data_IF_972461285168
#
_entry.id   IF_972461285168
#
_cell.length_a   1.000
_cell.length_b   1.000
_cell.length_c   1.000
_cell.angle_alpha   90.00
_cell.angle_beta   90.00
_cell.angle_gamma   90.00
#
_symmetry.space_group_name_H-M   'P 1'
#
loop_
_entity.id
_entity.type
_entity.pdbx_description
1 polymer ?
#
# COMPACT_ATOMS: atom_id res chain seq x y z
N UNK A 1 -12.47 5.80 -34.99
CA UNK A 1 -12.96 6.75 -35.72
C UNK A 1 -12.08 8.24 -36.15
N UNK A 2 -10.83 8.66 -35.08
CA UNK A 2 -10.77 9.98 -35.12
C UNK A 2 -9.04 9.29 -35.65
N UNK A 3 -9.02 8.20 -34.99
CA UNK A 3 -7.62 7.71 -35.92
C UNK A 3 -7.48 7.50 -37.18
N UNK A 4 -8.18 6.47 -38.13
CA UNK A 4 -8.13 6.53 -39.19
C UNK A 4 -8.55 7.27 -40.35
N UNK A 5 -9.15 8.47 -39.82
CA UNK A 5 -9.56 9.53 -40.51
C UNK A 5 -8.05 10.85 -40.34
N UNK A 6 -7.28 10.49 -39.48
CA UNK A 6 -6.12 11.45 -39.07
C UNK A 6 -5.49 10.87 -39.99
N UNK A 7 -5.24 9.48 -40.25
CA UNK A 7 -3.74 8.92 -41.31
C UNK A 7 -4.58 8.93 -42.78
N UNK A 8 -5.81 8.90 -43.03
CA UNK A 8 -6.45 9.29 -44.29
C UNK A 8 -5.95 10.42 -44.89
N UNK A 9 -6.11 11.44 -44.04
CA UNK A 9 -5.73 12.78 -43.65
C UNK A 9 -4.15 13.24 -43.74
N UNK A 10 -3.75 11.98 -43.75
CA UNK A 10 -1.88 12.42 -43.59
C UNK A 10 -1.41 13.38 -44.86
N UNK A 11 -1.37 13.11 -45.56
CA UNK A 11 -0.54 13.70 -46.87
C UNK A 11 -1.42 15.17 -46.85
N UNK A 12 -2.43 15.51 -46.56
CA UNK A 12 -2.28 16.89 -46.44
C UNK A 12 -2.46 17.34 -45.56
N UNK A 13 -1.98 16.96 -44.13
CA UNK A 13 -1.38 17.56 -43.04
C UNK A 13 0.10 17.68 -43.54
N UNK A 14 0.87 16.53 -43.77
CA UNK A 14 2.25 16.73 -44.34
C UNK A 14 2.54 18.03 -44.94
N UNK A 15 1.63 18.47 -45.93
CA UNK A 15 1.67 19.04 -47.48
C UNK A 15 1.79 20.46 -46.74
N UNK A 16 1.06 21.16 -45.51
CA UNK A 16 0.78 22.38 -44.88
C UNK A 16 1.57 22.46 -43.69
N UNK A 17 2.42 21.51 -43.71
CA UNK A 17 3.76 21.92 -42.72
C UNK A 17 4.93 22.20 -43.54
N UNK A 18 5.08 22.99 -43.19
CA UNK A 18 6.06 24.22 -44.37
C UNK A 18 7.76 23.65 -43.91
N UNK A 19 7.82 23.30 -42.63
CA UNK A 19 9.25 22.60 -42.11
C UNK A 19 9.37 20.94 -41.95
N UNK A 20 10.26 20.46 -42.40
CA UNK A 20 10.64 18.82 -42.38
C UNK A 20 12.11 19.27 -41.81
N UNK A 21 11.83 19.28 -40.19
CA UNK A 21 13.36 19.35 -39.43
C UNK A 21 14.18 18.03 -40.38
N UNK A 22 15.28 17.74 -40.10
CA UNK A 22 15.83 16.19 -40.71
C UNK A 22 16.06 16.35 -39.30
N UNK A 23 16.57 14.74 -38.75
CA UNK A 23 16.52 14.04 -37.85
C UNK A 23 17.76 14.62 -37.13
N UNK A 24 18.92 14.93 -37.71
CA UNK A 24 20.20 15.56 -36.97
C UNK A 24 20.03 16.58 -36.75
N UNK A 25 19.05 17.87 -37.39
CA UNK A 25 18.65 19.19 -36.59
C UNK A 25 17.88 18.60 -35.96
N UNK A 26 17.06 17.63 -35.24
CA UNK A 26 15.97 17.85 -34.58
C UNK A 26 16.81 17.10 -33.27
N UNK A 27 18.32 15.97 -32.99
CA UNK A 27 19.03 15.53 -32.35
C UNK A 27 19.53 16.90 -31.96
N UNK A 28 20.34 17.56 -32.85
CA UNK A 28 21.20 19.00 -32.09
C UNK A 28 20.12 20.05 -31.76
N UNK A 29 18.95 20.61 -31.99
CA UNK A 29 17.97 20.92 -31.20
C UNK A 29 17.94 20.24 -30.13
N UNK A 30 17.54 19.23 -29.52
CA UNK A 30 17.25 18.43 -28.76
C UNK A 30 18.68 18.61 -27.52
N UNK A 31 19.92 18.43 -28.35
CA UNK A 31 21.36 18.41 -27.31
C UNK A 31 21.38 19.81 -26.89
N UNK A 32 21.08 20.94 -27.56
CA UNK A 32 21.10 22.44 -27.01
C UNK A 32 20.11 22.94 -26.00
N UNK A 33 18.74 22.05 -26.78
CA UNK A 33 17.78 22.34 -25.31
C UNK A 33 18.43 21.52 -23.84
N UNK A 34 18.86 20.44 -24.06
CA UNK A 34 19.00 19.56 -22.53
C UNK A 34 20.32 20.29 -22.78
N UNK A 35 21.27 20.75 -22.90
CA UNK A 35 22.64 21.52 -22.32
C UNK A 35 21.88 23.13 -21.42
N UNK A 36 21.21 23.64 -22.34
CA UNK A 36 20.10 24.26 -21.23
C UNK A 36 19.52 24.32 -20.07
N UNK A 37 19.37 23.23 -19.56
CA UNK A 37 18.76 22.45 -18.45
C UNK A 37 19.73 22.24 -16.91
N UNK A 38 19.83 22.89 -16.53
CA UNK A 38 20.69 22.94 -15.30
C UNK A 38 20.35 21.15 -15.00
N UNK A 39 21.43 20.98 -14.20
CA UNK A 39 21.71 19.23 -13.51
C UNK A 39 20.57 19.29 -12.22
N UNK A 40 19.60 18.27 -12.36
CA UNK A 40 18.91 18.35 -10.79
C UNK A 40 20.09 17.76 -9.82
N UNK A 41 20.50 19.04 -8.85
CA UNK A 41 20.74 18.99 -8.12
C UNK A 41 20.55 19.33 -6.83
N UNK A 42 19.62 19.12 -5.62
CA UNK A 42 18.85 19.46 -4.51
C UNK A 42 19.75 19.93 -3.73
N UNK A 43 19.62 21.53 -3.44
CA UNK A 43 20.07 22.49 -2.03
C UNK A 43 19.34 22.02 -0.87
N UNK A 44 18.08 22.09 -1.07
CA UNK A 44 17.52 22.04 0.04
C UNK A 44 15.96 21.31 0.20
N UNK A 45 15.78 20.52 1.51
CA UNK A 45 13.89 20.18 1.37
C UNK A 45 13.96 20.71 2.16
N UNK A 46 12.30 21.24 2.33
CA UNK A 46 10.92 21.95 2.59
C UNK A 46 10.12 21.17 3.29
N UNK A 47 9.55 20.72 4.16
CA UNK A 47 8.62 19.85 4.50
C UNK A 47 7.30 20.64 5.40
N UNK A 48 6.48 20.82 4.39
CA UNK A 48 5.30 20.84 4.88
C UNK A 48 4.35 20.31 5.12
N UNK A 49 3.13 20.74 5.90
CA UNK A 49 2.06 19.62 6.46
C UNK A 49 2.23 18.99 7.75
N UNK A 50 1.54 18.19 8.33
CA UNK A 50 2.03 17.76 9.52
C UNK A 50 2.29 18.60 10.84
N UNK A 51 3.03 17.60 12.06
CA UNK A 51 2.98 18.15 13.12
C UNK A 51 4.33 18.10 13.15
N UNK A 52 5.54 18.69 13.66
CA UNK A 52 6.77 19.12 14.02
C UNK A 52 7.74 17.99 14.05
N UNK A 53 7.03 16.74 14.58
CA UNK A 53 8.06 15.78 14.34
C UNK A 53 7.78 14.09 12.78
N UNK A 54 6.64 14.72 12.42
CA UNK A 54 6.69 14.35 11.34
C UNK A 54 7.62 14.88 10.17
N UNK A 55 7.58 16.36 10.23
CA UNK A 55 8.78 17.18 9.43
C UNK A 55 9.96 16.94 9.66
N UNK A 56 10.20 16.68 10.56
CA UNK A 56 11.50 16.42 10.90
C UNK A 56 11.91 15.00 10.64
N UNK A 57 11.41 13.84 10.41
CA UNK A 57 11.06 12.53 10.01
C UNK A 57 11.28 12.62 8.95
N UNK A 58 10.79 12.92 8.05
CA UNK A 58 10.41 13.28 6.35
C UNK A 58 11.71 13.76 6.46
N UNK A 59 12.23 15.06 6.59
CA UNK A 59 13.84 15.98 6.70
C UNK A 59 14.76 14.79 7.02
N UNK A 60 14.75 14.07 7.50
CA UNK A 60 15.85 13.15 8.10
C UNK A 60 16.11 12.27 6.93
N UNK A 61 14.91 11.74 6.43
CA UNK A 61 15.24 10.75 5.34
C UNK A 61 16.07 11.21 4.44
N UNK A 62 16.07 12.96 3.80
CA UNK A 62 16.66 13.32 2.71
C UNK A 62 18.21 13.70 3.47
N UNK A 63 18.34 13.59 4.02
CA UNK A 63 19.70 14.17 5.40
C UNK A 63 20.50 14.10 4.22
N UNK A 64 20.76 15.78 3.94
CA UNK A 64 21.96 16.31 3.44
C UNK A 64 22.43 17.85 4.22
N UNK A 65 23.76 17.66 4.67
CA UNK A 65 23.77 18.90 5.05
C UNK A 65 24.76 19.81 3.91
N UNK A 66 24.83 18.60 2.45
CA UNK A 66 24.92 19.01 1.26
C UNK A 66 24.53 18.65 0.01
N UNK A 67 24.11 19.71 -0.99
CA UNK A 67 23.74 19.01 -2.20
C UNK A 67 23.74 17.81 -2.92
N UNK A 68 22.34 17.22 -3.06
CA UNK A 68 22.41 15.48 -3.34
C UNK A 68 21.73 15.76 -4.53
N UNK A 69 21.89 14.60 -5.42
CA UNK A 69 21.56 14.07 -7.14
C UNK A 69 20.65 13.30 -6.78
N UNK A 70 19.21 13.64 -8.03
CA UNK A 70 18.50 13.34 -8.32
C UNK A 70 18.39 12.06 -8.13
N UNK A 71 19.44 10.94 -8.32
CA UNK A 71 19.39 9.59 -7.55
C UNK A 71 19.28 9.52 -5.83
N UNK A 72 19.96 10.16 -5.41
CA UNK A 72 20.11 10.25 -3.90
C UNK A 72 18.44 10.64 -3.44
N UNK A 73 17.87 11.75 -4.48
CA UNK A 73 16.45 12.14 -3.87
C UNK A 73 15.18 10.80 -4.25
N UNK A 74 15.66 10.42 -5.07
CA UNK A 74 14.86 9.09 -5.26
C UNK A 74 15.15 8.19 -4.68
N UNK A 75 16.50 7.83 -3.84
CA UNK A 75 16.33 6.44 -3.24
C UNK A 75 15.92 7.15 -1.76
N UNK A 76 15.93 8.43 -1.21
CA UNK A 76 15.76 8.55 -0.47
C UNK A 76 13.93 9.11 -0.25
N UNK A 77 13.06 8.87 -1.21
CA UNK A 77 11.43 9.35 -1.82
C UNK A 77 11.41 7.84 -1.70
N UNK A 78 12.29 6.75 -2.35
CA UNK A 78 11.07 5.18 -2.03
C UNK A 78 11.81 4.92 -1.05
N UNK A 79 12.62 5.38 0.25
CA UNK A 79 12.25 5.16 1.64
C UNK A 79 10.60 5.30 2.11
N UNK A 80 10.16 7.06 2.05
CA UNK A 80 9.24 7.64 2.11
C UNK A 80 7.77 7.38 1.69
N UNK A 81 7.58 6.45 0.47
CA UNK A 81 6.88 6.42 -0.03
C UNK A 81 5.29 5.70 0.47
N UNK A 82 5.50 5.05 0.99
CA UNK A 82 4.90 4.54 2.05
C UNK A 82 3.36 5.25 2.63
N UNK A 83 4.01 6.67 2.94
CA UNK A 83 3.45 7.65 4.07
C UNK A 83 2.20 8.95 2.54
N UNK A 84 2.38 8.33 1.34
CA UNK A 84 1.75 9.37 1.07
C UNK A 84 2.23 10.85 0.31
N UNK A 85 3.16 11.26 0.27
CA UNK A 85 3.91 11.96 0.10
C UNK A 85 4.14 13.08 -1.00
N UNK A 86 3.81 13.83 -1.62
CA UNK A 86 4.15 14.52 -3.10
C UNK A 86 4.90 15.65 -3.34
N UNK A 87 6.57 14.89 -3.40
CA UNK A 87 7.77 15.79 -3.81
C UNK A 87 7.36 17.01 -5.15
N UNK A 88 7.86 17.92 -4.66
CA UNK A 88 8.08 19.04 -5.82
C UNK A 88 8.90 19.82 -6.03
N UNK A 89 9.64 19.50 -6.99
CA UNK A 89 11.61 19.84 -7.19
C UNK A 89 11.02 21.61 -7.55
N UNK A 90 11.67 22.68 -7.27
CA UNK A 90 11.67 24.12 -7.54
C UNK A 90 12.82 24.59 -7.63
N UNK A 91 13.20 25.05 -8.78
CA UNK A 91 14.30 25.32 -9.15
C UNK A 91 14.78 27.00 -8.44
N UNK A 92 15.78 26.89 -8.01
CA UNK A 92 16.32 28.29 -7.81
C UNK A 92 16.77 29.03 -8.08
N UNK A 93 16.69 30.46 -8.86
CA UNK A 93 17.55 31.13 -9.26
C UNK A 93 18.88 31.74 -8.82
N UNK A 94 18.96 31.85 -7.25
CA UNK A 94 19.58 32.60 -7.08
C UNK A 94 21.02 31.60 -6.88
N UNK A 95 20.71 30.09 -6.16
CA UNK A 95 21.63 28.82 -5.89
C UNK A 95 22.11 28.33 -7.36
N UNK A 96 20.74 28.60 -8.42
CA UNK A 96 21.63 27.48 -9.22
C UNK A 96 21.20 26.13 -9.53
N UNK A 97 20.54 25.75 -8.25
CA UNK A 97 19.77 24.14 -7.96
C UNK A 97 18.65 24.65 -8.00
N UNK A 98 18.31 23.21 -7.05
CA UNK A 98 16.67 22.85 -7.10
C UNK A 98 16.18 22.91 -5.34
N UNK A 99 15.26 23.49 -4.93
CA UNK A 99 14.75 22.80 -4.21
C UNK A 99 13.53 22.06 -3.93
N UNK A 100 14.02 20.99 -2.97
CA UNK A 100 12.94 19.65 -2.78
C UNK A 100 11.39 20.00 -1.73
N UNK A 101 10.24 20.59 -2.26
CA UNK A 101 9.00 21.02 -1.25
C UNK A 101 8.16 19.50 -1.27
N UNK A 102 8.76 19.04 0.11
CA UNK A 102 7.68 17.76 0.51
C UNK A 102 6.22 18.14 0.81
N UNK A 103 5.15 17.50 0.21
CA UNK A 103 4.12 18.32 1.44
C UNK A 103 3.48 16.69 1.60
N UNK A 104 3.71 16.89 3.06
CA UNK A 104 3.19 15.49 3.54
C UNK A 104 1.63 15.34 3.94
N UNK A 105 1.22 14.41 3.64
CA UNK A 105 -0.27 14.19 3.32
C UNK A 105 -0.34 14.11 5.23
N UNK A 106 -1.46 14.85 6.04
CA UNK A 106 -1.74 14.57 7.03
C UNK A 106 -2.58 13.61 6.73
N UNK A 107 -2.03 12.51 7.60
CA UNK A 107 -3.11 11.53 8.11
C UNK A 107 -3.59 11.40 9.10
N UNK A 108 -4.82 10.60 9.34
CA UNK A 108 -5.04 11.05 9.99
C UNK A 108 -4.97 9.60 11.01
N UNK A 109 -4.31 9.94 12.55
CA UNK A 109 -3.74 9.12 13.43
C UNK A 109 -4.40 7.60 13.81
N UNK A 110 -5.86 7.84 14.14
CA UNK A 110 -6.41 6.88 13.91
C UNK A 110 -7.96 6.85 12.79
N UNK A 111 -8.17 5.88 12.25
CA UNK A 111 -9.11 5.35 11.71
C UNK A 111 -9.84 4.36 12.16
N UNK A 112 -11.41 3.97 12.35
CA UNK A 112 -12.31 3.65 12.55
C UNK A 112 -12.92 3.29 11.11
N UNK A 113 -13.31 1.92 11.15
CA UNK A 113 -14.27 1.40 9.67
C UNK A 113 -15.10 0.44 10.42
N UNK A 114 -16.27 0.59 9.69
CA UNK A 114 -17.20 -0.39 10.04
C UNK A 114 -17.86 -1.11 8.72
N UNK A 115 -18.16 -2.34 8.37
CA UNK A 115 -18.73 -2.72 7.18
C UNK A 115 -19.49 -4.05 7.46
N UNK A 116 -19.96 -4.75 6.28
CA UNK A 116 -20.60 -6.06 6.50
C UNK A 116 -21.57 -6.30 4.92
N UNK A 117 -22.15 -7.30 4.80
CA UNK A 117 -22.94 -7.74 3.91
C UNK A 117 -24.10 -8.77 4.69
N UNK A 118 -25.08 -8.38 4.67
CA UNK A 118 -26.44 -9.08 4.79
C UNK A 118 -26.77 -9.62 3.07
N UNK A 119 -27.23 -11.29 3.15
CA UNK A 119 -27.72 -11.98 2.04
C UNK A 119 -28.60 -12.83 3.13
N UNK A 120 -29.49 -13.50 1.90
CA UNK A 120 -30.30 -14.35 2.29
C UNK A 120 -29.92 -15.56 2.29
N UNK A 121 -28.62 -16.23 2.20
CA UNK A 121 -28.12 -17.54 2.55
C UNK A 121 -27.50 -16.91 4.29
N UNK A 122 -26.70 -18.11 4.50
CA UNK A 122 -26.19 -18.18 6.13
C UNK A 122 -24.39 -17.09 6.36
N UNK A 123 -24.49 -16.27 4.92
CA UNK A 123 -23.07 -15.98 5.02
C UNK A 123 -23.04 -14.18 5.35
N UNK A 124 -24.40 -14.07 6.51
CA UNK A 124 -24.15 -12.38 7.11
C UNK A 124 -23.11 -12.62 7.85
N UNK A 125 -22.26 -11.32 7.15
CA UNK A 125 -21.38 -10.72 8.19
C UNK A 125 -21.12 -9.22 8.69
N UNK A 126 -20.78 -9.36 9.64
CA UNK A 126 -20.31 -7.97 10.42
C UNK A 126 -18.90 -7.30 10.35
N UNK A 127 -17.82 -6.65 10.29
CA UNK A 127 -16.42 -6.31 9.97
C UNK A 127 -16.73 -4.56 11.28
N UNK A 128 -15.99 -4.76 12.17
CA UNK A 128 -15.21 -3.47 12.33
C UNK A 128 -13.74 -3.76 12.79
N UNK A 129 -13.18 -2.75 12.45
CA UNK A 129 -11.84 -2.29 12.60
C UNK A 129 -11.30 -1.08 13.06
N UNK A 130 -10.45 -0.81 13.48
CA UNK A 130 -9.25 0.32 13.75
C UNK A 130 -8.44 0.24 13.18
N UNK A 131 -7.61 1.39 12.73
CA UNK A 131 -6.31 1.64 12.33
C UNK A 131 -5.55 2.74 13.21
N UNK A 132 -4.83 2.60 13.75
CA UNK A 132 -3.59 3.70 14.01
C UNK A 132 -2.22 3.81 14.20
N UNK A 133 -1.89 4.84 13.19
CA UNK A 133 -0.90 5.15 12.73
C UNK A 133 -0.17 6.16 13.74
N UNK A 134 1.23 6.09 14.15
CA UNK A 134 2.17 6.91 14.50
C UNK A 134 3.40 7.27 13.24
N UNK A 135 3.22 8.69 13.11
CA UNK A 135 4.64 8.79 12.02
C UNK A 135 5.11 9.67 13.04
N UNK A 136 6.50 9.18 13.50
CA UNK A 136 7.52 9.81 14.64
C UNK A 136 8.71 9.33 14.47
N UNK A 137 9.79 9.36 14.48
CA UNK A 137 11.17 9.09 14.69
C UNK A 137 11.27 7.19 14.32
N UNK A 138 10.28 6.44 14.95
CA UNK A 138 9.90 5.21 14.85
C UNK A 138 8.37 5.09 14.89
N UNK A 139 8.42 5.08 13.47
CA UNK A 139 6.45 4.75 13.05
C UNK A 139 5.82 3.48 13.91
N UNK A 140 4.86 3.95 13.87
CA UNK A 140 4.16 2.47 14.82
C UNK A 140 3.11 2.66 13.87
N UNK A 141 2.27 1.14 12.82
CA UNK A 141 1.38 0.91 12.82
C UNK A 141 0.71 -0.29 13.39
N UNK A 142 -0.49 0.27 14.23
CA UNK A 142 -1.91 -0.27 14.70
C UNK A 142 -2.93 -1.22 13.69
N UNK A 143 -2.90 -2.32 13.70
CA UNK A 143 -4.11 -3.09 12.98
C UNK A 143 -5.19 -3.72 13.92
N UNK A 144 -6.64 -2.89 14.14
CA UNK A 144 -7.15 -4.07 15.01
C UNK A 144 -8.23 -4.37 14.00
N UNK A 145 -8.66 -5.60 13.97
CA UNK A 145 -10.11 -6.14 13.34
C UNK A 145 -10.62 -7.04 13.90
N UNK A 146 -12.57 -7.01 13.62
CA UNK A 146 -13.05 -8.23 14.44
C UNK A 146 -13.94 -8.26 13.63
N UNK A 147 -14.19 -9.89 12.95
CA UNK A 147 -15.25 -10.08 12.12
C UNK A 147 -16.33 -11.21 12.64
N UNK A 148 -17.50 -10.15 12.81
CA UNK A 148 -18.99 -11.65 13.51
C UNK A 148 -19.58 -12.09 12.33
N UNK A 149 -19.80 -13.15 12.28
CA UNK A 149 -20.89 -13.64 11.24
C UNK A 149 -21.79 -14.95 11.94
N UNK A 150 -23.19 -15.41 11.22
CA UNK A 150 -23.06 -16.68 10.83
C UNK A 150 -21.94 -17.88 10.99
N UNK A 151 -21.35 -17.84 10.07
CA UNK A 151 -20.61 -19.36 9.04
C UNK A 151 -18.94 -18.85 9.60
N UNK A 152 -18.63 -17.39 10.12
CA UNK A 152 -17.01 -16.77 10.29
C UNK A 152 -17.02 -15.89 11.27
N UNK A 153 -16.28 -16.12 12.26
CA UNK A 153 -15.73 -15.50 13.16
C UNK A 153 -14.67 -15.14 13.15
N UNK A 154 -13.99 -13.91 13.19
CA UNK A 154 -12.27 -14.20 13.16
C UNK A 154 -12.04 -12.34 14.42
N UNK A 155 -11.15 -12.38 15.08
CA UNK A 155 -9.69 -11.50 15.32
C UNK A 155 -8.93 -11.21 14.60
N UNK A 156 -8.31 -9.76 14.56
CA UNK A 156 -6.89 -9.69 14.41
C UNK A 156 -6.34 -8.59 15.00
N UNK A 157 -5.08 -8.63 15.39
CA UNK A 157 -4.02 -7.72 15.92
C UNK A 157 -2.72 -7.64 15.18
N UNK A 158 -2.62 -6.60 14.85
CA UNK A 158 -1.33 -6.42 13.93
C UNK A 158 0.04 -5.50 14.36
N UNK A 159 1.01 -5.38 14.44
CA UNK A 159 1.50 -4.15 14.58
C UNK A 159 3.10 -4.71 13.72
N UNK A 160 3.10 -2.84 13.34
CA UNK A 160 4.27 -2.99 12.82
C UNK A 160 4.92 -1.63 13.07
N UNK A 161 6.47 -2.23 13.23
CA UNK A 161 7.62 -0.89 13.72
C UNK A 161 8.64 -0.91 12.51
N UNK A 162 8.34 0.21 12.27
CA UNK A 162 9.48 0.81 10.82
C UNK A 162 10.63 1.04 11.68
N UNK A 163 11.45 0.76 11.11
CA UNK A 163 13.01 0.64 12.22
C UNK A 163 13.82 1.19 11.46
N UNK A 164 14.73 2.98 12.14
CA UNK A 164 15.44 3.35 11.33
C UNK A 164 16.82 2.70 11.60
N UNK A 165 17.16 1.88 10.67
CA UNK A 165 18.65 1.55 10.82
C UNK A 165 19.22 1.97 9.13
N UNK A 166 20.58 2.22 9.03
CA UNK A 166 21.44 2.23 8.10
C UNK A 166 20.64 1.72 7.36
N UNK A 167 19.94 0.38 6.79
CA UNK A 167 19.30 0.05 5.84
C UNK A 167 17.40 -0.04 6.44
N UNK A 168 16.98 0.74 6.10
CA UNK A 168 15.16 0.67 6.38
C UNK A 168 14.96 -0.57 6.27
N UNK A 169 14.17 -1.11 7.77
CA UNK A 169 13.85 -2.31 7.32
C UNK A 169 12.30 -2.17 8.46
N UNK A 170 11.46 -3.10 8.60
CA UNK A 170 10.65 -3.10 9.10
C UNK A 170 10.25 -4.57 10.24
N UNK A 171 9.44 -4.57 11.13
CA UNK A 171 9.02 -5.70 12.28
C UNK A 171 7.94 -5.71 12.00
N UNK A 172 6.66 -6.65 12.02
CA UNK A 172 5.96 -6.58 11.97
C UNK A 172 5.29 -7.67 12.44
N UNK A 173 4.41 -7.89 13.44
CA UNK A 173 3.50 -8.62 14.43
C UNK A 173 2.80 -8.74 14.29
N UNK A 174 1.67 -10.11 13.97
CA UNK A 174 0.32 -10.16 13.90
C UNK A 174 -0.31 -11.38 14.24
N UNK A 175 -1.37 -11.49 15.26
CA UNK A 175 -1.85 -12.45 15.63
C UNK A 175 -3.32 -12.05 15.11
N UNK A 176 -3.90 -13.28 15.29
CA UNK A 176 -4.98 -14.12 14.18
C UNK A 176 -5.84 -15.21 14.95
N UNK A 177 -6.72 -15.23 15.65
CA UNK A 177 -7.79 -16.14 15.62
C UNK A 177 -9.27 -15.99 14.42
N UNK A 178 -9.41 -17.34 14.22
CA UNK A 178 -10.74 -17.43 13.77
C UNK A 178 -11.45 -18.62 13.71
N UNK A 179 -12.70 -18.75 13.68
CA UNK A 179 -13.73 -19.69 13.83
C UNK A 179 -14.81 -19.51 12.79
N UNK A 180 -14.61 -20.73 11.81
CA UNK A 180 -15.52 -21.38 10.40
C UNK A 180 -16.22 -22.12 10.41
N UNK A 181 -17.05 -22.26 10.76
CA UNK A 181 -18.71 -23.07 10.30
C UNK A 181 -18.92 -23.54 8.82
N UNK A 182 -18.27 -24.83 8.52
CA UNK A 182 -18.59 -25.26 7.22
C UNK A 182 -19.96 -26.63 7.40
N UNK A 183 -21.16 -25.87 6.71
CA UNK A 183 -22.35 -26.83 6.75
C UNK A 183 -22.44 -28.10 5.71
N UNK A 184 -22.82 -28.90 5.92
CA UNK A 184 -22.78 -30.35 5.30
C UNK A 184 -23.73 -29.98 3.84
N UNK A 185 -24.67 -29.22 3.82
CA UNK A 185 -25.71 -29.35 3.23
C UNK A 185 -26.33 -28.03 3.01
N UNK A 186 -25.84 -26.92 2.24
CA UNK A 186 -26.34 -25.72 1.77
C UNK A 186 -26.74 -26.37 0.22
N UNK A 187 -28.08 -26.51 0.30
CA UNK A 187 -29.05 -26.47 -0.63
C UNK A 187 -29.88 -25.51 -0.58
N UNK A 188 -30.23 -24.69 -1.61
CA UNK A 188 -31.27 -23.82 -2.20
C UNK A 188 -32.83 -23.61 -1.77
N UNK A 189 -32.76 -25.17 -1.15
CA UNK A 189 -33.85 -25.60 -1.85
C UNK A 189 -34.39 -26.42 -0.16
N UNK A 190 -33.45 -26.60 0.78
CA UNK A 190 -33.95 -27.71 2.03
C UNK A 190 -33.66 -27.27 3.00
N UNK A 191 -34.29 -26.37 3.72
CA UNK A 191 -33.95 -25.68 5.43
C UNK A 191 -33.94 -27.23 5.98
N UNK A 192 -32.73 -27.87 6.65
CA UNK A 192 -32.64 -28.43 7.65
C UNK A 192 -32.84 -28.27 8.75
N UNK A 193 -33.33 -28.57 9.50
CA UNK A 193 -33.65 -28.21 11.09
C UNK A 193 -32.07 -28.57 12.09
N UNK A 194 -31.29 -29.50 11.33
CA UNK A 194 -30.43 -29.85 12.51
C UNK A 194 -28.96 -29.98 11.59
N UNK A 195 -28.83 -29.25 10.59
CA UNK A 195 -27.51 -29.25 9.61
C UNK A 195 -26.40 -29.66 10.27
N UNK A 196 -25.75 -31.06 9.64
CA UNK A 196 -23.94 -31.34 10.32
C UNK A 196 -23.29 -30.47 9.85
N UNK A 197 -22.57 -29.88 10.88
CA UNK A 197 -21.37 -28.84 10.45
C UNK A 197 -20.11 -29.45 11.15
N UNK A 198 -19.27 -28.41 10.80
CA UNK A 198 -17.36 -28.62 10.68
C UNK A 198 -17.34 -27.59 11.24
N UNK A 199 -16.63 -26.96 12.59
CA UNK A 199 -16.11 -26.34 13.33
C UNK A 199 -15.34 -25.79 13.39
N UNK A 200 -14.10 -25.37 12.11
CA UNK A 200 -12.62 -25.02 12.10
C UNK A 200 -12.40 -23.72 12.93
N UNK A 201 -11.46 -24.04 13.85
CA UNK A 201 -10.46 -22.53 14.89
C UNK A 201 -8.91 -23.17 14.46
N UNK A 202 -9.09 -21.52 13.66
CA UNK A 202 -7.77 -21.09 13.46
C UNK A 202 -6.91 -20.11 14.77
N UNK A 203 -5.56 -20.63 14.86
CA UNK A 203 -5.01 -19.31 15.94
C UNK A 203 -3.90 -19.40 15.15
N UNK A 204 -3.12 -18.29 14.92
CA UNK A 204 -1.79 -18.37 14.76
C UNK A 204 -1.27 -16.82 15.15
N UNK A 205 0.04 -16.98 15.55
CA UNK A 205 1.10 -15.81 15.32
C UNK A 205 2.20 -15.79 14.80
N UNK A 206 2.43 -14.41 13.63
CA UNK A 206 3.44 -14.53 12.61
C UNK A 206 4.04 -12.92 13.32
N UNK A 207 5.46 -13.02 12.78
CA UNK A 207 6.33 -12.62 12.80
C UNK A 207 7.11 -12.10 11.33
N UNK A 208 6.76 -11.16 10.80
CA UNK A 208 7.90 -10.92 9.63
C UNK A 208 8.72 -9.30 9.87
N UNK A 209 10.19 -9.89 8.76
CA UNK A 209 11.09 -8.47 9.19
C UNK A 209 10.78 -8.23 7.55
N UNK A 210 10.61 -7.24 7.07
CA UNK A 210 10.76 -6.91 5.89
C UNK A 210 12.37 -6.20 5.76
N UNK A 211 12.83 -6.12 5.14
CA UNK A 211 14.20 -5.27 4.11
C UNK A 211 13.91 -4.66 2.86
N UNK A 212 14.73 -3.38 2.52
CA UNK A 212 14.25 -3.38 1.33
C UNK A 212 15.12 -3.63 0.39
N UNK A 213 15.14 -4.69 -0.54
CA UNK A 213 16.42 -4.90 -1.58
C UNK A 213 16.01 -4.31 -3.04
N UNK A 214 17.40 -3.81 -3.31
CA UNK A 214 17.05 -2.66 -4.72
C UNK A 214 16.22 -1.70 -4.84
N UNK A 215 16.13 -0.78 -5.32
CA UNK A 215 15.49 0.39 -6.19
C UNK A 215 13.77 -0.13 -6.12
N UNK A 216 12.82 -0.19 -5.21
CA UNK A 216 11.43 -0.93 -5.59
C UNK A 216 11.20 -2.22 -5.56
N UNK A 217 12.00 -3.24 -4.82
CA UNK A 217 11.87 -4.39 -4.30
C UNK A 217 11.91 -4.50 -2.64
N UNK A 218 11.46 -5.57 -1.97
CA UNK A 218 11.74 -6.12 -0.67
C UNK A 218 11.81 -7.78 -0.43
N UNK A 219 12.74 -7.53 0.25
CA UNK A 219 12.77 -9.21 0.72
C UNK A 219 11.97 -9.50 2.08
N UNK A 220 10.95 -10.23 1.99
CA UNK A 220 10.67 -10.31 3.23
C UNK A 220 10.91 -12.06 3.93
N UNK A 221 10.96 -11.84 5.13
CA UNK A 221 11.08 -13.33 6.24
C UNK A 221 10.45 -13.31 7.31
N UNK A 222 9.76 -14.57 6.88
CA UNK A 222 8.59 -14.79 8.25
C UNK A 222 9.00 -15.83 8.72
N UNK A 223 8.24 -15.77 10.20
CA UNK A 223 7.99 -16.54 10.99
C UNK A 223 6.62 -17.31 11.87
N UNK A 224 5.89 -17.90 12.05
CA UNK A 224 4.63 -18.38 12.41
C UNK A 224 4.87 -19.63 12.68
N UNK A 225 4.02 -19.07 14.26
CA UNK A 225 3.12 -20.45 14.77
C UNK A 225 1.71 -20.82 14.82
N UNK A 226 1.43 -21.23 14.83
CA UNK A 226 -0.80 -21.83 14.85
C UNK A 226 -0.86 -23.04 15.28
N UNK A 227 -2.05 -23.01 15.33
CA UNK A 227 -2.97 -24.68 15.65
C UNK A 227 -4.26 -24.06 15.26
N UNK A 228 -4.59 -25.59 14.68
CA UNK A 228 -6.12 -25.73 13.97
C UNK A 228 -7.14 -27.02 14.63
N UNK A 229 -7.88 -26.28 15.08
CA UNK A 229 -8.62 -27.41 15.92
C UNK A 229 -9.79 -27.49 15.01
N UNK A 230 -10.09 -28.86 14.80
CA UNK A 230 -11.35 -29.26 13.53
C UNK A 230 -12.38 -29.94 14.35
N UNK A 231 -13.40 -29.38 15.00
CA UNK A 231 -14.86 -30.25 15.51
C UNK A 231 -16.12 -30.60 14.65
N UNK A 232 -16.12 -31.62 14.75
CA UNK A 232 -17.45 -32.60 14.03
C UNK A 232 -18.43 -32.50 14.81
N UNK A 233 -19.67 -31.76 14.51
CA UNK A 233 -20.54 -31.98 15.27
C UNK A 233 -22.10 -32.92 13.88
N UNK A 234 -22.41 -34.00 14.50
CA UNK A 234 -23.02 -34.51 13.40
C UNK A 234 -25.13 -34.50 13.88
N UNK A 235 -25.51 -34.49 13.44
CA UNK A 235 -27.32 -34.45 13.82
C UNK A 235 -27.39 -35.80 14.01
N UNK A 236 -27.75 -35.97 15.47
CA UNK A 236 -28.36 -37.49 15.73
C UNK A 236 -29.95 -37.76 15.22
N UNK A 237 -29.56 -38.35 13.35
CA UNK A 237 -30.67 -38.72 13.06
C UNK A 237 -31.42 -39.89 13.83
N UNK A 238 -32.42 -39.87 14.71
CA UNK A 238 -32.91 -41.07 15.43
C UNK A 238 -33.06 -41.62 14.98
N UNK A 239 -32.57 -42.85 14.67
CA UNK A 239 -33.68 -44.48 13.88
C UNK A 239 -35.06 -44.25 14.09
N UNK A 240 -35.78 -43.61 13.04
CA UNK A 240 -37.32 -44.63 13.39
C UNK A 240 -36.91 -45.61 12.65
N UNK A 241 -37.19 -47.00 13.47
CA UNK A 241 -37.62 -48.00 13.77
C UNK A 241 -38.79 -47.89 13.06
N UNK A 242 -38.93 -48.66 11.67
CA UNK A 242 -40.23 -48.95 10.81
C UNK A 242 -40.89 -49.69 11.63
#
# INVERSE_FOLDING_TARGET
IGYDRTIAMMDSIKSRIPRELSQDTRQLQRMVFKSKTPDLVFDKVSVEGGNHQQREYIRRQFDSDEPFSDEQAKAAYYKTISDGKIPHARYDKESGMFNLDIKAKVHDQLAIGMGGFISSTSSNQIYIGAHYRTVSLNSLDLDLGGQIGQSYTSGMLSARFDLKTVIPMYLKLQAVASKQKFYQNETLFYSDRMPSFITQSEQYVKLRLGLPFLTGSKAVVSVGYGSMNDKYYQSNTGSQSL
#
